data_IF_120406155398
#
_entry.id   IF_120406155398
#
_cell.length_a   1.000
_cell.length_b   1.000
_cell.length_c   1.000
_cell.angle_alpha   90.00
_cell.angle_beta   90.00
_cell.angle_gamma   90.00
#
_symmetry.space_group_name_H-M   'P 1'
#
loop_
_entity.id
_entity.type
_entity.pdbx_description
1 polymer ?
#
# COMPACT_ATOMS: atom_id res chain seq x y z
N UNK A 1 -0.84 -5.05 8.15
CA UNK A 1 0.59 -5.27 7.65
C UNK A 1 1.08 -4.47 6.16
N UNK A 2 1.99 -3.90 6.26
CA UNK A 2 2.20 -2.79 5.85
C UNK A 2 3.94 -3.38 5.26
N UNK A 3 3.63 -3.71 4.16
CA UNK A 3 5.16 -4.76 3.52
C UNK A 3 4.94 -3.76 2.04
N UNK A 4 6.54 -4.05 1.42
CA UNK A 4 7.28 -3.62 -0.20
C UNK A 4 7.71 -4.83 -0.31
N UNK A 5 8.84 -4.34 -1.42
CA UNK A 5 10.26 -5.22 -1.89
C UNK A 5 9.36 -6.08 -3.23
N UNK A 6 8.17 -6.06 -3.37
CA UNK A 6 7.74 -6.77 -4.56
C UNK A 6 7.40 -5.88 -6.06
N UNK A 7 7.25 -4.32 -5.66
CA UNK A 7 6.95 -3.40 -6.54
C UNK A 7 5.82 -3.01 -6.94
N UNK A 8 4.96 -3.69 -6.95
CA UNK A 8 3.76 -3.95 -6.74
C UNK A 8 2.39 -3.18 -5.78
N UNK A 9 2.33 -1.98 -6.08
CA UNK A 9 1.45 -0.98 -5.33
C UNK A 9 -0.29 -1.94 -5.51
N UNK A 10 -0.06 -2.66 -4.01
CA UNK A 10 -1.70 -3.46 -3.76
C UNK A 10 -2.06 -2.95 -2.28
N UNK A 11 -3.63 -3.06 -2.11
CA UNK A 11 -4.11 -2.98 -0.88
C UNK A 11 -5.16 -4.03 -0.94
N UNK A 12 -5.27 -5.38 -0.66
CA UNK A 12 -6.27 -6.36 -0.42
C UNK A 12 -6.20 -6.52 1.10
N UNK A 13 -7.76 -7.48 1.17
CA UNK A 13 -7.78 -8.16 2.79
C UNK A 13 -8.10 -9.58 2.32
N UNK A 14 -7.17 -10.00 3.29
CA UNK A 14 -6.83 -11.49 3.55
C UNK A 14 -7.69 -12.32 5.01
N UNK A 15 -8.58 -12.95 5.24
CA UNK A 15 -9.05 -13.70 6.42
C UNK A 15 -9.23 -12.18 7.70
N UNK A 16 -9.76 -11.51 7.28
CA UNK A 16 -9.33 -9.83 8.00
C UNK A 16 -8.63 -9.57 8.34
N UNK A 17 -7.57 -9.58 7.47
CA UNK A 17 -5.83 -8.55 7.77
C UNK A 17 -6.11 -8.16 6.70
N UNK A 18 -5.57 -6.42 6.64
CA UNK A 18 -5.70 -5.80 5.65
C UNK A 18 -4.22 -6.03 5.42
N UNK A 19 -3.58 -6.04 4.15
CA UNK A 19 -2.70 -5.91 3.12
C UNK A 19 -1.88 -4.84 2.46
N UNK A 20 -1.22 -4.12 2.98
CA UNK A 20 -0.94 -3.03 1.92
C UNK A 20 0.87 -3.16 1.78
N UNK A 21 0.89 -3.04 0.42
CA UNK A 21 1.99 -3.42 -0.50
C UNK A 21 2.36 -2.03 -1.47
N UNK A 22 3.50 -1.44 -0.48
CA UNK A 22 3.53 -0.05 -1.18
C UNK A 22 4.65 -0.42 -1.83
N UNK A 23 4.63 0.16 -3.68
CA UNK A 23 5.75 0.38 -4.60
C UNK A 23 6.91 1.27 -4.63
N UNK A 24 7.67 0.65 -5.45
CA UNK A 24 9.00 1.33 -4.74
C UNK A 24 8.88 3.27 -5.63
N UNK A 25 10.22 4.21 -5.24
CA UNK A 25 9.95 4.97 -5.71
C UNK A 25 10.54 5.88 -7.33
N UNK A 26 10.67 4.09 -8.11
CA UNK A 26 11.01 4.75 -9.67
C UNK A 26 9.63 4.81 -10.28
N UNK A 27 8.86 3.75 -10.86
CA UNK A 27 8.02 3.28 -11.63
C UNK A 27 6.82 3.47 -10.62
N UNK A 28 6.47 3.26 -9.66
CA UNK A 28 5.39 3.20 -8.81
C UNK A 28 4.97 4.39 -7.98
N UNK A 29 5.93 5.27 -7.99
CA UNK A 29 5.95 6.25 -6.83
C UNK A 29 5.06 6.47 -5.44
N UNK A 30 4.32 5.21 -4.67
CA UNK A 30 3.59 4.86 -4.18
C UNK A 30 3.73 4.76 -2.75
N UNK A 31 2.55 5.09 -1.92
CA UNK A 31 2.60 5.53 -0.29
C UNK A 31 1.32 5.49 0.20
N UNK A 32 1.64 4.62 1.23
CA UNK A 32 0.37 4.46 2.27
C UNK A 32 -0.26 5.74 2.86
N UNK A 33 -1.64 5.79 3.40
CA UNK A 33 -1.40 6.76 4.41
C UNK A 33 -2.83 5.69 4.93
N UNK A 34 -2.73 6.15 6.84
CA UNK A 34 -3.70 5.44 8.00
C UNK A 34 -4.02 7.32 8.15
N UNK A 35 -5.58 7.31 7.89
CA UNK A 35 -6.38 8.19 9.25
C UNK A 35 -7.26 8.02 9.63
N UNK A 36 -7.89 8.00 10.75
CA UNK A 36 -9.13 7.87 11.13
C UNK A 36 -9.29 6.39 11.10
N UNK A 37 -8.76 5.34 11.30
CA UNK A 37 -8.70 3.86 11.29
C UNK A 37 -8.94 3.80 9.31
N UNK A 38 -9.30 4.25 8.65
CA UNK A 38 -9.13 4.07 7.43
C UNK A 38 -7.56 4.16 6.48
N UNK A 39 -7.16 3.22 5.72
CA UNK A 39 -5.68 2.94 4.80
C UNK A 39 -6.12 2.92 3.80
N UNK A 40 -5.69 3.69 3.07
CA UNK A 40 -5.53 4.07 1.74
C UNK A 40 -4.21 3.77 0.93
N UNK A 41 -4.22 3.37 -0.51
CA UNK A 41 -2.66 3.31 -1.01
C UNK A 41 -2.73 4.28 -2.16
N UNK A 42 -2.09 5.42 -2.13
CA UNK A 42 -1.78 6.50 -3.36
C UNK A 42 -0.40 6.53 -3.85
N UNK A 43 -0.78 6.90 -4.85
CA UNK A 43 0.03 6.70 -5.93
C UNK A 43 0.44 8.17 -6.73
N UNK A 44 1.94 9.10 -6.36
CA UNK A 44 2.00 10.24 -6.73
C UNK A 44 2.56 9.59 -8.83
N UNK A 45 1.52 10.37 -9.30
CA UNK A 45 1.66 10.20 -10.77
C UNK A 45 1.29 11.97 -11.25
#
# INVERSE_FOLDING_TARGET
VTFGHTHLPIIEERGGVKLVNVGDQIDSLSFAIEENGVVELRRLS
#
